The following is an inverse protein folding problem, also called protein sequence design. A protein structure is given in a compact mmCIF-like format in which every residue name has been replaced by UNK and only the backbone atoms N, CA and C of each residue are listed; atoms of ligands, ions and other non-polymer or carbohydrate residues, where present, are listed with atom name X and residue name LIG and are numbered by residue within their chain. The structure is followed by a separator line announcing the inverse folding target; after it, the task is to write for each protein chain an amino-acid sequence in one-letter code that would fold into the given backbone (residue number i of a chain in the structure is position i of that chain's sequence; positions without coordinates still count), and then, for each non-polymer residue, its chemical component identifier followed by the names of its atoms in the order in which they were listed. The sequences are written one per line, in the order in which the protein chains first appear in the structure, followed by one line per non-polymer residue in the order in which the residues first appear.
data_IF_748680559703
#
_entry.id   IF_748680559703
#
_cell.length_a   1.000
_cell.length_b   1.000
_cell.length_c   1.000
_cell.angle_alpha   90.00
_cell.angle_beta   90.00
_cell.angle_gamma   90.00
#
_symmetry.space_group_name_H-M   'P 1'
#
loop_
_entity.id
_entity.type
_entity.pdbx_description
1 polymer ?
#
# COMPACT_ATOMS: atom_id res chain seq x y z
N UNK A 1 0.78 31.08 -7.38
CA UNK A 1 2.53 30.80 -7.34
C UNK A 1 3.43 29.77 -7.02
N UNK A 2 4.68 29.61 -7.94
CA UNK A 2 5.45 28.47 -7.72
C UNK A 2 5.97 28.05 -6.48
N UNK A 3 6.26 27.04 -6.17
CA UNK A 3 6.28 26.41 -4.75
C UNK A 3 7.47 26.91 -4.20
N UNK A 4 6.63 27.08 -2.95
CA UNK A 4 7.90 27.25 -1.63
C UNK A 4 9.14 26.48 -1.45
N UNK A 5 10.26 26.55 -0.88
CA UNK A 5 11.09 26.17 -0.11
C UNK A 5 10.69 24.99 0.56
N UNK A 6 9.94 25.64 1.60
CA UNK A 6 9.49 24.60 2.61
C UNK A 6 8.41 23.76 2.03
N UNK A 7 7.85 24.16 1.42
CA UNK A 7 6.46 23.63 0.33
C UNK A 7 7.59 22.22 0.25
N UNK A 8 8.22 22.31 -0.72
CA UNK A 8 9.27 21.06 -1.46
C UNK A 8 10.32 20.37 -0.63
N UNK A 9 10.45 20.55 0.82
CA UNK A 9 11.00 20.03 2.07
C UNK A 9 9.83 19.16 2.51
N UNK A 10 8.53 19.65 2.55
CA UNK A 10 7.74 18.89 3.29
C UNK A 10 7.58 17.95 2.34
N UNK A 11 7.10 17.71 1.21
CA UNK A 11 6.36 16.76 0.17
C UNK A 11 8.12 15.52 -0.03
N UNK A 12 9.17 15.88 0.46
CA UNK A 12 10.42 15.17 0.51
C UNK A 12 10.55 14.50 1.58
N UNK A 13 9.75 15.00 2.98
CA UNK A 13 9.85 14.10 4.07
C UNK A 13 8.69 13.64 4.47
N UNK A 14 7.60 13.64 3.82
CA UNK A 14 6.21 13.23 3.31
C UNK A 14 6.40 11.59 2.33
N UNK A 15 7.31 11.85 1.50
CA UNK A 15 7.70 10.86 0.38
C UNK A 15 8.73 9.78 1.40
N UNK A 16 9.70 10.35 1.89
CA UNK A 16 10.70 9.82 2.60
C UNK A 16 9.71 8.37 3.72
N UNK A 17 8.84 9.33 4.62
CA UNK A 17 8.05 8.42 5.75
C UNK A 17 7.19 7.65 4.94
N UNK A 18 6.63 7.95 3.86
CA UNK A 18 5.77 7.08 3.00
C UNK A 18 6.18 5.53 2.78
N UNK A 19 7.63 5.86 2.38
CA UNK A 19 8.65 4.29 1.54
C UNK A 19 8.85 3.85 2.98
N UNK A 20 9.47 4.49 3.94
CA UNK A 20 9.67 4.06 5.29
C UNK A 20 9.00 2.97 6.24
N UNK A 21 7.68 3.68 6.05
CA UNK A 21 6.28 3.08 6.52
C UNK A 21 6.12 1.93 5.70
N UNK A 22 6.00 2.07 4.43
CA UNK A 22 5.70 0.41 3.73
C UNK A 22 6.41 -0.25 3.92
N UNK A 23 8.27 0.01 3.94
CA UNK A 23 9.10 -1.01 4.24
C UNK A 23 8.96 -1.80 5.68
N UNK A 24 8.48 -0.74 6.54
CA UNK A 24 8.28 -1.32 7.90
C UNK A 24 7.43 -2.07 7.77
N UNK A 25 6.31 -1.94 7.63
CA UNK A 25 4.90 -2.87 7.39
C UNK A 25 5.05 -3.87 6.73
N UNK A 26 6.10 -3.99 5.76
CA UNK A 26 6.42 -5.44 4.46
C UNK A 26 7.22 -6.53 5.54
N UNK A 27 8.44 -5.44 6.35
CA UNK A 27 8.94 -5.80 7.40
C UNK A 27 8.10 -6.77 8.96
N UNK A 28 7.65 -6.48 9.25
CA UNK A 28 6.64 -6.61 9.94
C UNK A 28 5.28 -7.51 9.29
N UNK A 29 5.10 -7.49 8.53
CA UNK A 29 3.93 -8.60 8.25
C UNK A 29 5.32 -10.31 7.84
N UNK A 30 6.12 -10.24 7.54
CA UNK A 30 7.34 -11.32 8.08
C UNK A 30 7.71 -11.70 8.87
N UNK A 31 7.17 -10.64 9.50
CA UNK A 31 7.24 -11.50 11.77
C UNK A 31 6.03 -11.88 12.32
N UNK A 32 5.24 -11.71 11.04
CA UNK A 32 3.87 -12.58 11.86
C UNK A 32 4.18 -14.05 12.04
N UNK A 33 3.62 -15.34 12.85
CA UNK A 33 4.00 -16.37 12.57
C UNK A 33 2.53 -17.01 13.91
N UNK A 34 2.50 -18.15 13.99
CA UNK A 34 1.58 -18.49 14.72
C UNK A 34 1.37 -18.27 16.50
N UNK A 35 2.37 -17.50 16.72
CA UNK A 35 2.40 -16.75 18.19
C UNK A 35 2.76 -15.58 18.23
N UNK A 36 2.58 -14.79 17.26
CA UNK A 36 2.66 -13.12 16.98
C UNK A 36 2.09 -13.00 15.79
N UNK A 37 0.68 -13.16 16.93
CA UNK A 37 -0.55 -12.45 15.57
C UNK A 37 -1.11 -10.78 15.63
N UNK A 38 -0.15 -10.38 15.82
CA UNK A 38 -0.71 -8.72 15.56
C UNK A 38 -0.53 -7.90 15.08
N UNK A 39 -1.89 -7.95 13.95
CA UNK A 39 -1.56 -7.39 12.41
C UNK A 39 -2.05 -6.09 12.86
N UNK A 40 -2.67 -5.76 13.97
CA UNK A 40 -2.96 -4.36 14.16
C UNK A 40 -1.93 -3.76 13.94
N UNK A 41 -0.22 -3.49 14.38
CA UNK A 41 0.65 -2.81 13.71
C UNK A 41 1.21 -2.89 12.51
N UNK A 42 1.16 -3.94 11.64
CA UNK A 42 1.63 -4.44 10.07
C UNK A 42 0.39 -3.20 9.36
N UNK A 43 -0.90 -3.51 9.24
CA UNK A 43 -1.87 -2.99 9.36
C UNK A 43 -1.84 -1.44 9.59
N UNK A 44 -1.79 -1.03 10.64
CA UNK A 44 -1.12 0.96 10.97
C UNK A 44 -0.76 0.97 10.08
N UNK A 45 0.40 0.72 9.73
CA UNK A 45 2.11 1.19 9.35
C UNK A 45 1.97 1.10 7.39
N UNK A 46 1.34 -0.40 6.96
CA UNK A 46 1.28 0.32 5.78
C UNK A 46 -0.02 0.89 5.26
N UNK A 47 -1.35 0.66 5.81
CA UNK A 47 -2.17 1.79 5.54
C UNK A 47 -2.09 3.59 5.60
N UNK A 48 -0.95 4.00 6.69
CA UNK A 48 -0.51 5.11 6.39
C UNK A 48 0.76 5.46 5.81
N UNK A 49 1.22 4.43 5.68
CA UNK A 49 2.21 4.22 4.09
C UNK A 49 1.92 4.79 2.80
N UNK A 50 0.92 3.86 2.63
CA UNK A 50 0.01 3.75 1.20
C UNK A 50 -0.42 5.30 0.69
N UNK A 51 -1.21 5.43 1.75
CA UNK A 51 -1.87 6.73 2.06
C UNK A 51 -1.20 7.68 2.05
N UNK A 52 -0.09 8.33 2.27
CA UNK A 52 1.05 9.12 2.55
C UNK A 52 2.03 9.57 0.69
N UNK A 53 2.01 7.76 0.54
CA UNK A 53 2.58 7.85 -1.12
C UNK A 53 1.82 8.61 -1.92
N UNK A 54 0.12 7.64 -1.61
CA UNK A 54 -0.52 8.62 -2.61
C UNK A 54 -0.85 9.81 -2.91
N UNK A 55 -1.31 10.58 -1.52
CA UNK A 55 -1.37 12.00 -1.29
C UNK A 55 -0.41 12.57 -1.84
N UNK A 56 1.07 12.14 -1.86
CA UNK A 56 2.03 12.76 -2.36
C UNK A 56 2.37 12.59 -3.81
N UNK A 57 2.03 11.83 -4.32
CA UNK A 57 1.23 11.64 -5.95
C UNK A 57 0.44 11.91 -6.55
N UNK A 58 -0.70 12.52 -5.44
CA UNK A 58 -1.73 13.34 -6.04
C UNK A 58 -1.04 14.93 -6.15
N UNK A 59 -0.93 15.28 -5.30
CA UNK A 59 -0.18 16.61 -4.91
C UNK A 59 1.09 17.22 -6.25
N UNK A 60 2.00 16.04 -6.84
CA UNK A 60 2.79 16.31 -7.61
C UNK A 60 1.89 16.22 -9.00
N UNK A 61 1.30 15.49 -9.46
CA UNK A 61 0.41 15.50 -10.26
C UNK A 61 -0.12 17.00 -10.33
N UNK A 62 -0.96 17.38 -9.35
CA UNK A 62 -1.81 18.52 -9.24
C UNK A 62 -1.34 19.58 -9.54
N UNK A 63 0.49 19.84 -8.72
CA UNK A 63 1.85 20.63 -8.89
C UNK A 63 2.49 20.61 -10.72
N UNK A 64 2.06 19.83 -11.07
CA UNK A 64 2.68 19.35 -12.85
C UNK A 64 1.40 20.25 -13.60
N UNK A 65 0.12 20.17 -13.15
CA UNK A 65 -0.83 20.62 -13.83
C UNK A 65 -1.23 21.70 -14.05
N UNK A 66 -0.64 22.80 -12.60
CA UNK A 66 -1.29 23.79 -12.42
C UNK A 66 0.17 24.40 -11.94
N UNK A 67 0.89 24.55 -11.77
CA UNK A 67 2.41 25.06 -11.44
C UNK A 67 2.13 25.50 -9.90
N UNK A 68 1.71 24.94 -9.17
CA UNK A 68 1.51 24.98 -7.53
C UNK A 68 0.71 24.00 -7.18
N UNK A 69 1.53 23.46 -5.75
CA UNK A 69 1.17 22.76 -5.04
C UNK A 69 -0.21 22.40 -4.02
N UNK A 70 -1.62 21.63 -4.16
CA UNK A 70 -3.09 21.91 -3.78
C UNK A 70 -3.32 22.48 -2.32
N UNK A 71 -3.87 23.30 -2.08
CA UNK A 71 -4.93 23.58 -1.54
C UNK A 71 -5.76 22.58 -0.53
N UNK A 72 -5.85 23.01 1.03
CA UNK A 72 -6.58 22.14 1.58
C UNK A 72 -7.90 21.35 1.09
N UNK A 73 -8.60 21.80 -0.26
CA UNK A 73 -9.63 21.70 -0.76
C UNK A 73 -9.06 20.70 -2.11
N UNK A 74 -7.54 20.64 -2.64
CA UNK A 74 -7.35 19.99 -3.53
C UNK A 74 -7.09 18.81 -3.49
N UNK A 75 -7.36 18.11 -2.25
CA UNK A 75 -7.06 16.75 -1.64
C UNK A 75 -8.27 16.49 -1.47
N UNK A 76 -9.01 15.18 -1.19
CA UNK A 76 -9.92 14.49 -0.23
C UNK A 76 -9.20 14.82 0.92
N UNK A 77 -10.54 15.29 2.12
CA UNK A 77 -10.52 15.53 3.52
C UNK A 77 -11.55 14.65 4.26
N UNK A 78 -10.79 14.94 5.40
CA UNK A 78 -11.65 13.96 6.67
C UNK A 78 -11.30 12.59 6.55
N UNK A 79 -12.75 11.63 6.39
CA UNK A 79 -12.81 10.23 6.19
C UNK A 79 -12.65 10.14 4.82
N UNK A 80 -12.88 10.90 4.06
CA UNK A 80 -12.65 10.02 2.44
C UNK A 80 -10.76 10.37 2.18
N UNK A 81 -10.37 11.68 2.64
CA UNK A 81 -8.72 11.59 2.80
C UNK A 81 -8.02 10.16 3.38
N UNK A 82 -8.61 9.57 4.06
CA UNK A 82 -8.19 8.14 4.54
C UNK A 82 -8.49 7.20 3.76
N UNK A 83 -9.10 7.14 2.54
CA UNK A 83 -9.46 6.27 1.78
C UNK A 83 -8.98 5.53 0.86
N UNK A 84 -7.89 4.91 0.97
CA UNK A 84 -6.94 4.08 -0.27
C UNK A 84 -7.98 3.91 -1.53
N UNK A 85 -9.03 3.24 -1.39
CA UNK A 85 -9.46 3.15 -2.65
C UNK A 85 -9.96 4.06 -3.65
N UNK A 86 -10.69 4.98 -2.90
CA UNK A 86 -10.49 6.57 -3.31
C UNK A 86 -9.33 7.54 -3.97
N UNK A 87 -8.21 7.41 -3.48
CA UNK A 87 -6.90 7.81 -3.90
C UNK A 87 -6.72 7.03 -4.85
N UNK A 88 -6.45 5.96 -4.69
CA UNK A 88 -6.17 4.71 -6.02
C UNK A 88 -6.77 5.33 -7.57
N UNK A 89 -8.23 5.40 -7.23
CA UNK A 89 -9.28 5.47 -8.18
C UNK A 89 -8.40 6.94 -8.63
N UNK A 90 -8.45 7.89 -7.63
CA UNK A 90 -7.44 9.22 -8.42
C UNK A 90 -6.59 9.17 -8.92
N UNK A 91 -5.50 8.55 -8.62
CA UNK A 91 -4.29 7.96 -9.32
C UNK A 91 -4.56 7.40 -10.64
N UNK A 92 -5.34 6.13 -10.81
CA UNK A 92 -5.34 5.86 -11.69
C UNK A 92 -6.39 7.01 -13.05
N UNK A 93 -7.09 7.69 -12.36
CA UNK A 93 -8.18 8.48 -14.06
C UNK A 93 -6.93 9.72 -13.75
N UNK A 94 -6.15 10.49 -13.08
CA UNK A 94 -5.54 11.39 -13.14
C UNK A 94 -3.73 10.80 -13.51
N UNK A 95 -3.01 9.86 -13.48
CA UNK A 95 -1.68 9.49 -13.73
C UNK A 95 -1.73 8.24 -14.43
N UNK A 96 -2.35 7.88 -14.94
CA UNK A 96 -2.26 6.44 -15.89
C UNK A 96 -2.92 7.08 -17.24
N UNK A 97 -1.91 7.97 -17.74
CA UNK A 97 -2.49 9.02 -19.32
C UNK A 97 -2.83 7.78 -20.04
N UNK A 98 -3.48 8.54 -21.16
CA UNK A 98 -3.28 7.38 -22.23
C UNK A 98 -2.13 6.99 -22.89
N UNK A 99 -1.36 8.20 -23.50
CA UNK A 99 -0.57 7.90 -24.05
C UNK A 99 0.60 6.84 -23.35
N UNK A 100 0.80 7.13 -22.31
CA UNK A 100 1.74 6.02 -21.18
C UNK A 100 1.04 4.64 -21.41
N UNK A 101 -0.32 4.16 -21.27
CA UNK A 101 -0.93 3.23 -21.36
C UNK A 101 -1.06 2.28 -22.51
N UNK A 102 -0.93 3.72 -23.55
CA UNK A 102 -1.24 2.60 -25.16
C UNK A 102 0.36 2.64 -25.24
N UNK A 103 1.30 3.30 -25.19
CA UNK A 103 2.69 3.11 -25.71
C UNK A 103 3.86 2.12 -24.67
N UNK A 104 3.14 1.86 -23.41
CA UNK A 104 4.23 1.07 -22.60
C UNK A 104 3.45 -0.19 -21.88
N UNK A 105 3.70 -1.40 -22.50
CA UNK A 105 3.08 -2.76 -22.14
C UNK A 105 2.74 -2.59 -20.70
N UNK A 106 4.04 -2.64 -20.08
CA UNK A 106 4.11 -2.65 -18.69
C UNK A 106 2.95 -1.35 -17.91
N UNK A 107 2.85 -0.46 -18.55
CA UNK A 107 1.71 0.39 -17.99
C UNK A 107 0.35 -0.12 -17.72
N UNK A 108 -0.12 -0.99 -19.05
CA UNK A 108 -1.16 -1.29 -18.87
C UNK A 108 -1.39 -2.74 -17.91
N UNK A 109 -0.44 -3.75 -17.76
CA UNK A 109 -0.34 -4.81 -17.23
C UNK A 109 -0.38 -4.25 -15.38
N UNK A 110 0.13 -3.01 -15.26
CA UNK A 110 -0.31 -2.08 -14.13
C UNK A 110 -1.20 -1.41 -13.50
N UNK A 111 -2.44 -0.93 -14.52
CA UNK A 111 -3.23 -0.48 -14.66
C UNK A 111 -4.32 -1.87 -14.04
N UNK A 112 -4.12 -2.83 -15.18
CA UNK A 112 -4.78 -4.12 -14.53
C UNK A 112 -4.81 -4.88 -13.48
N UNK A 113 -3.60 -4.74 -12.73
CA UNK A 113 -3.37 -5.57 -11.53
C UNK A 113 -4.09 -3.91 -10.68
N UNK A 114 -3.70 -2.81 -10.73
CA UNK A 114 -4.11 -1.86 -9.95
C UNK A 114 -5.60 -1.77 -9.55
N UNK A 115 -6.89 -2.52 -10.38
CA UNK A 115 -7.42 -2.52 -10.86
C UNK A 115 -8.37 -3.91 -10.62
N UNK A 116 -7.65 -4.63 -10.07
CA UNK A 116 -7.81 -6.79 -10.40
C UNK A 116 -8.43 -6.29 -8.77
N UNK A 117 -9.13 -7.56 -8.33
CA UNK A 117 -10.26 -7.81 -7.01
C UNK A 117 -8.96 -8.81 -6.46
N UNK A 118 -7.84 -9.22 -6.84
CA UNK A 118 -6.91 -9.25 -5.62
C UNK A 118 -6.43 -8.17 -5.20
N UNK A 119 -5.94 -6.80 -5.60
CA UNK A 119 -5.69 -5.58 -4.73
C UNK A 119 -6.87 -5.25 -4.52
N UNK A 120 -8.27 -5.12 -4.53
CA UNK A 120 -9.26 -4.09 -4.19
C UNK A 120 -9.25 -5.16 -2.72
N UNK A 121 -9.45 -6.33 -2.62
CA UNK A 121 -9.86 -6.83 -1.14
C UNK A 121 -8.40 -6.25 0.23
N UNK A 122 -7.26 -6.59 -0.53
CA UNK A 122 -6.02 -5.95 0.37
C UNK A 122 -6.64 -4.81 0.72
N UNK A 123 -6.99 -3.72 -0.23
CA UNK A 123 -6.85 -2.13 0.22
C UNK A 123 -7.44 -1.97 0.47
N UNK A 124 -9.42 -2.19 0.66
CA UNK A 124 -10.17 -2.36 0.84
C UNK A 124 -10.40 -2.63 3.04
N UNK A 125 -9.08 -3.50 3.12
CA UNK A 125 -9.33 -3.85 4.38
C UNK A 125 -8.23 -2.67 5.05
N UNK A 126 -7.05 -2.28 4.51
CA UNK A 126 -6.27 -1.43 4.59
C UNK A 126 -7.23 0.02 4.66
N UNK A 127 -7.78 0.51 4.17
CA UNK A 127 -8.68 1.35 3.89
C UNK A 127 -9.88 1.37 4.92
N UNK A 128 -10.46 0.22 5.41
CA UNK A 128 -11.22 0.72 6.85
C UNK A 128 -10.56 0.30 8.16
N UNK A 129 -9.18 -0.10 8.04
CA UNK A 129 -8.35 -0.04 9.05
C UNK A 129 -8.31 1.25 9.53
N UNK A 130 -7.62 2.38 8.56
CA UNK A 130 -7.35 3.77 8.67
C UNK A 130 -8.21 4.37 8.86
N UNK A 131 -9.75 4.20 8.35
CA UNK A 131 -10.69 5.12 8.81
C UNK A 131 -11.44 4.96 10.71
N UNK A 132 -11.88 3.67 10.36
CA UNK A 132 -12.96 3.15 11.85
C UNK A 132 -12.20 2.07 12.66
N UNK A 133 -11.14 0.93 12.03
CA UNK A 133 -10.65 -0.10 12.72
C UNK A 133 -10.04 0.20 13.82
N UNK A 134 -9.48 0.95 14.03
CA UNK A 134 -8.01 1.40 15.22
C UNK A 134 -8.29 1.66 16.20
N UNK A 135 -9.38 2.07 17.04
CA UNK A 135 -10.24 1.87 18.10
C UNK A 135 -10.86 0.87 18.39
N UNK A 136 -11.51 0.21 17.42
CA UNK A 136 -12.66 -0.75 17.40
C UNK A 136 -12.79 -1.65 19.02
N UNK A 137 -11.87 -1.47 19.27
CA UNK A 137 -12.19 -2.53 20.90
C UNK A 137 -12.78 -1.01 22.12
N UNK A 138 -12.27 -0.29 21.67
CA UNK A 138 -12.61 1.22 22.88
C UNK A 138 -13.68 1.45 22.32
N UNK A 139 -13.96 1.37 20.96
CA UNK A 139 -15.15 1.74 20.40
C UNK A 139 -16.62 0.81 21.46
N UNK A 140 -16.31 -0.29 21.31
CA UNK A 140 -16.82 -1.41 22.03
C UNK A 140 -17.35 -1.03 23.19
N UNK A 141 -16.08 -0.97 24.05
CA UNK A 141 -16.05 -0.38 25.72
C UNK A 141 -17.21 0.47 25.94
N UNK A 142 -17.30 1.60 24.99
CA UNK A 142 -17.92 2.84 25.02
C UNK A 142 -19.62 2.75 24.69
N UNK A 143 -19.55 1.43 24.38
CA UNK A 143 -21.03 1.04 24.02
C UNK A 143 -21.63 1.41 22.67
N UNK A 144 -20.30 1.80 21.49
CA UNK A 144 -20.66 2.71 20.17
C UNK A 144 -20.84 1.20 19.75
N UNK A 145 -21.81 0.76 18.49
CA UNK A 145 -21.74 0.21 17.63
C UNK A 145 -20.52 0.25 16.23
N UNK A 146 -20.06 -0.92 16.93
CA UNK A 146 -18.47 -0.61 15.81
C UNK A 146 -19.51 -0.57 13.79
N UNK A 147 -18.52 0.02 12.98
CA UNK A 147 -19.54 -0.25 11.47
C UNK A 147 -18.24 -1.17 10.88
N UNK A 148 -17.05 -1.56 11.37
CA UNK A 148 -16.48 -2.37 10.85
C UNK A 148 -16.18 -3.60 11.70
N UNK A 149 -15.88 -5.09 11.43
CA UNK A 149 -15.19 -6.35 11.88
C UNK A 149 -13.85 -5.41 12.74
N UNK A 150 -13.09 -6.95 13.62
CA UNK A 150 -12.44 -6.19 14.26
C UNK A 150 -11.60 -6.42 13.10
N UNK A 151 -10.04 -5.68 12.92
CA UNK A 151 -8.91 -5.59 11.77
C UNK A 151 -8.60 -7.15 11.81
N UNK A 152 -8.44 -7.67 12.97
CA UNK A 152 -7.69 -9.24 13.14
C UNK A 152 -8.96 -10.15 12.41
N UNK A 153 -10.03 -10.14 12.52
CA UNK A 153 -10.99 -11.12 11.65
C UNK A 153 -10.81 -10.77 9.97
N UNK A 154 -10.61 -9.35 9.71
CA UNK A 154 -10.99 -8.92 8.23
C UNK A 154 -9.71 -9.53 7.72
N UNK A 155 -8.40 -9.71 8.58
CA UNK A 155 -7.09 -10.07 8.01
C UNK A 155 -7.04 -12.01 7.87
N UNK A 156 -7.78 -12.16 8.78
CA UNK A 156 -7.50 -13.72 8.79
C UNK A 156 -8.66 -13.80 7.68
N UNK A 157 -9.74 -13.09 7.30
CA UNK A 157 -10.54 -13.64 6.14
C UNK A 157 -9.72 -13.54 5.22
N UNK A 158 -8.49 -12.76 4.81
CA UNK A 158 -7.55 -12.64 3.96
C UNK A 158 -7.19 -13.93 3.73
N UNK A 159 -6.58 -13.84 4.46
CA UNK A 159 -5.27 -15.36 4.50
C UNK A 159 -6.27 -16.45 4.29
N UNK A 160 -7.74 -16.83 4.49
CA UNK A 160 -8.27 -17.83 4.32
C UNK A 160 -8.55 -17.74 2.90
N UNK A 161 -9.10 -16.78 2.16
CA UNK A 161 -9.12 -16.73 0.73
C UNK A 161 -7.87 -17.21 0.11
N UNK A 162 -7.18 -16.32 0.58
CA UNK A 162 -5.86 -17.17 -0.07
C UNK A 162 -4.92 -18.59 0.45
N UNK A 163 -5.79 -19.05 1.24
CA UNK A 163 -5.34 -20.52 1.94
C UNK A 163 -6.31 -21.71 0.73
N UNK A 164 -7.40 -20.88 0.64
CA UNK A 164 -8.44 -21.74 0.19
C UNK A 164 -7.96 -21.85 -1.44
N UNK A 165 -7.34 -21.06 -2.45
CA UNK A 165 -6.62 -21.22 -3.42
C UNK A 165 -5.30 -22.13 -3.18
N UNK A 166 -4.94 -22.91 -2.18
CA UNK A 166 -3.30 -23.61 -2.03
C UNK A 166 -4.27 -24.80 -1.55
N UNK A 167 -4.89 -25.82 -2.54
CA UNK A 167 -5.19 -27.29 -1.50
C UNK A 167 -4.02 -27.53 -1.40
N UNK A 168 -2.66 -27.39 -2.11
CA UNK A 168 -1.47 -27.90 -1.55
C UNK A 168 -0.61 -27.76 0.19
N UNK A 169 -1.47 -26.58 0.26
CA UNK A 169 -1.31 -26.10 1.89
C UNK A 169 -1.76 -26.55 2.60
N UNK A 170 -3.36 -26.63 2.20
CA UNK A 170 -4.53 -27.14 3.26
C UNK A 170 -4.18 -28.45 3.27
N UNK A 171 -3.58 -29.18 2.40
CA UNK A 171 -3.56 -30.77 2.79
C UNK A 171 -2.13 -30.96 3.33
N UNK A 172 -1.17 -30.34 3.58
CA UNK A 172 0.19 -30.18 4.28
C UNK A 172 -0.06 -29.51 5.68
N UNK A 173 -1.14 -28.61 5.95
CA UNK A 173 -1.99 -29.05 7.55
C UNK A 173 -2.46 -29.62 8.22
N UNK A 174 -3.20 -30.48 6.99
CA UNK A 174 -3.39 -31.74 7.67
C UNK A 174 -2.97 -33.29 8.02
N UNK A 175 -1.68 -33.25 7.26
CA UNK A 175 -0.68 -34.36 7.42
C UNK A 175 0.20 -33.77 8.41
N UNK A 176 0.87 -32.35 8.28
CA UNK A 176 1.67 -31.90 9.43
C UNK A 176 1.00 -30.63 10.10
N UNK A 177 0.40 -31.07 10.73
CA UNK A 177 0.14 -29.33 11.84
C UNK A 177 0.90 -28.46 12.26
N UNK A 178 2.08 -29.14 12.39
CA UNK A 178 2.90 -28.39 13.29
C UNK A 178 3.95 -27.76 12.15
N UNK A 179 3.94 -27.69 10.99
CA UNK A 179 4.54 -26.88 9.55
C UNK A 179 4.00 -25.62 9.78
N UNK A 180 4.94 -25.05 9.51
CA UNK A 180 4.50 -23.11 9.49
C UNK A 180 4.86 -22.60 8.57
N UNK A 181 5.20 -23.85 7.37
CA UNK A 181 5.19 -23.39 5.78
C UNK A 181 4.21 -22.44 5.03
N UNK A 182 2.74 -23.03 5.44
CA UNK A 182 1.73 -22.65 5.57
C UNK A 182 1.42 -20.86 5.60
N UNK A 183 1.67 -20.86 6.64
CA UNK A 183 1.63 -19.50 7.24
C UNK A 183 2.90 -18.34 6.17
N UNK A 184 4.07 -19.38 6.43
CA UNK A 184 4.81 -18.27 5.60
C UNK A 184 4.92 -18.29 4.20
N UNK A 185 4.11 -18.98 3.48
CA UNK A 185 3.71 -19.28 1.73
C UNK A 185 2.20 -18.24 1.93
N UNK A 186 1.38 -17.66 3.02
CA UNK A 186 0.82 -16.87 2.68
C UNK A 186 1.40 -15.61 2.78
N UNK A 187 2.27 -15.32 4.00
CA UNK A 187 3.07 -14.48 4.25
C UNK A 187 3.89 -13.67 2.95
N UNK A 188 4.20 -14.59 2.29
CA UNK A 188 5.17 -14.56 0.92
C UNK A 188 3.84 -13.86 0.25
N UNK A 189 2.92 -14.07 -0.04
CA UNK A 189 2.00 -14.22 -1.15
C UNK A 189 1.37 -13.09 -1.01
N UNK A 190 1.03 -12.31 0.37
CA UNK A 190 1.01 -11.12 0.64
C UNK A 190 1.91 -10.22 0.48
N UNK A 191 3.00 -10.12 0.63
CA UNK A 191 4.23 -9.48 1.05
C UNK A 191 4.38 -9.28 -0.83
N UNK A 192 4.19 -9.94 -1.54
CA UNK A 192 4.02 -9.89 -3.16
C UNK A 192 3.17 -9.07 -4.04
N UNK A 193 1.94 -9.42 -3.41
CA UNK A 193 0.83 -7.78 -4.24
C UNK A 193 1.19 -7.01 -3.53
N UNK A 194 1.69 -6.87 -2.22
CA UNK A 194 2.03 -5.14 -1.73
C UNK A 194 2.71 -4.42 -2.42
N UNK A 195 4.15 -5.25 -2.67
CA UNK A 195 5.36 -5.14 -3.74
C UNK A 195 5.06 -4.76 -5.09
N UNK A 196 4.24 -5.54 -5.34
CA UNK A 196 3.55 -5.45 -6.89
C UNK A 196 2.61 -4.33 -7.11
N UNK A 197 2.01 -3.70 -5.97
CA UNK A 197 1.18 -2.42 -5.72
C UNK A 197 2.12 -1.68 -5.70
N UNK A 198 3.08 -1.54 -4.62
CA UNK A 198 4.07 -0.15 -4.25
C UNK A 198 4.99 -0.19 -5.74
N UNK A 199 5.47 -1.20 -6.63
CA UNK A 199 6.15 -0.71 -7.71
C UNK A 199 5.14 -0.25 -8.97
N UNK A 200 4.12 -0.86 -9.01
CA UNK A 200 2.94 -0.12 -10.20
C UNK A 200 2.75 1.29 -9.82
N UNK A 201 2.70 1.96 -8.63
CA UNK A 201 2.66 3.13 -8.48
C UNK A 201 4.06 3.87 -8.40
N UNK A 202 4.97 3.19 -8.15
CA UNK A 202 6.46 3.41 -8.03
C UNK A 202 6.90 4.39 -9.56
N UNK A 203 6.63 3.29 -10.50
CA UNK A 203 6.43 3.21 -12.49
C UNK A 203 6.04 5.05 -12.56
N UNK A 204 5.26 5.20 -11.88
CA UNK A 204 4.15 6.54 -12.43
C UNK A 204 5.26 7.90 -11.94
N UNK A 205 6.41 7.69 -10.95
CA UNK A 205 7.84 8.81 -10.86
C UNK A 205 8.30 9.08 -12.07
N UNK A 206 8.10 8.00 -13.08
CA UNK A 206 9.56 7.58 -14.40
C UNK A 206 8.45 7.74 -15.25
N UNK A 207 8.37 7.19 -15.72
CA UNK A 207 8.02 6.39 -17.49
C UNK A 207 6.43 6.64 -17.21
N UNK A 208 5.63 7.05 -16.58
CA UNK A 208 3.87 6.97 -16.01
C UNK A 208 3.78 8.72 -16.35
N UNK A 209 4.97 9.81 -15.75
CA UNK A 209 4.46 10.86 -16.20
C UNK A 209 3.90 11.58 -14.98
N UNK A 210 3.72 11.62 -13.83
CA UNK A 210 3.02 12.25 -12.40
C UNK A 210 3.04 13.98 -13.13
N UNK A 211 4.90 14.15 -13.33
CA UNK A 211 5.27 15.65 -13.63
C UNK A 211 6.67 15.44 -13.62
N UNK A 212 7.37 16.42 -13.63
CA UNK A 212 8.83 16.89 -14.00
C UNK A 212 9.63 16.21 -12.49
N UNK A 213 8.51 17.45 -11.44
CA UNK A 213 9.30 17.31 -10.14
C UNK A 213 8.91 16.42 -9.60
N UNK A 214 8.26 14.94 -10.06
CA UNK A 214 8.52 13.62 -9.25
C UNK A 214 9.62 12.75 -9.98
N UNK A 215 10.43 13.26 -10.80
CA UNK A 215 11.41 12.56 -11.27
C UNK A 215 12.60 13.00 -10.01
N UNK A 216 12.50 13.47 -9.50
CA UNK A 216 13.42 13.86 -8.70
C UNK A 216 13.97 13.02 -7.10
N UNK A 217 12.39 12.37 -7.30
CA UNK A 217 12.55 11.41 -5.96
C UNK A 217 12.56 9.93 -6.40
N UNK A 218 13.10 9.54 -7.37
CA UNK A 218 13.90 8.16 -7.67
C UNK A 218 14.11 7.55 -6.71
N UNK A 219 15.14 8.44 -6.44
CA UNK A 219 16.06 8.11 -4.99
C UNK A 219 15.37 7.10 -3.70
N UNK A 220 13.85 7.59 -3.43
CA UNK A 220 13.52 7.19 -2.76
C UNK A 220 12.59 6.16 -2.74
N UNK A 221 11.69 6.23 -4.06
CA UNK A 221 11.30 5.30 -4.97
C UNK A 221 11.64 4.07 -5.26
N UNK A 222 12.95 4.14 -5.66
CA UNK A 222 13.95 3.01 -6.18
C UNK A 222 13.72 1.92 -5.81
N UNK A 223 13.80 1.76 -4.27
CA UNK A 223 13.37 0.33 -3.87
C UNK A 223 12.28 -0.35 -4.39
N UNK A 224 11.38 0.21 -4.78
CA UNK A 224 9.95 -0.59 -5.19
C UNK A 224 10.07 -0.61 -6.76
N UNK A 225 10.86 0.72 -7.36
CA UNK A 225 10.67 0.38 -9.03
C UNK A 225 11.63 -0.82 -9.44
N UNK A 226 12.42 -0.91 -8.64
CA UNK A 226 13.33 -2.33 -9.42
C UNK A 226 13.18 -3.54 -8.85
N UNK A 227 11.78 -3.86 -7.75
CA UNK A 227 11.63 -4.89 -7.95
C UNK A 227 11.32 -5.79 -9.10
N UNK A 228 11.91 -7.13 -8.74
CA UNK A 228 11.69 -7.97 -10.25
C UNK A 228 10.75 -9.16 -9.79
N UNK A 229 9.91 -9.42 -10.68
CA UNK A 229 8.65 -10.68 -10.78
C UNK A 229 9.09 -11.61 -10.18
N UNK A 230 10.56 -12.52 -10.36
CA UNK A 230 11.11 -13.80 -9.82
C UNK A 230 11.36 -13.35 -8.05
N UNK A 231 11.55 -11.79 -7.68
CA UNK A 231 11.71 -12.00 -6.56
C UNK A 231 10.44 -11.08 -5.22
N UNK A 232 9.41 -10.97 -6.06
CA UNK A 232 8.04 -10.61 -5.39
C UNK A 232 7.78 -11.25 -4.41
N UNK A 233 7.31 -11.41 -2.89
CA UNK A 233 7.18 -11.84 -1.65
C UNK A 233 8.62 -12.01 -1.44
N UNK A 234 9.71 -11.99 -1.60
CA UNK A 234 11.12 -12.81 -1.29
C UNK A 234 12.06 -11.52 -1.00
N UNK A 235 11.62 -10.52 -0.82
CA UNK A 235 12.55 -9.55 -0.22
C UNK A 235 12.56 -9.24 1.15
N UNK A 236 14.05 -8.99 1.42
CA UNK A 236 14.16 -8.92 3.17
C UNK A 236 13.29 -7.42 3.50
N UNK A 237 12.80 -7.28 4.67
CA UNK A 237 12.31 -5.74 4.69
C UNK A 237 12.38 -5.50 6.77
N UNK A 238 13.09 -4.57 6.97
CA UNK A 238 13.33 -3.55 8.55
C UNK A 238 11.68 -3.54 8.88
N UNK A 239 11.32 -4.29 9.96
CA UNK A 239 10.38 -4.09 10.84
C UNK A 239 10.28 -2.86 11.27
N UNK A 240 11.28 -2.03 11.46
CA UNK A 240 11.03 -0.59 11.96
C UNK A 240 11.91 0.30 10.94
N UNK A 241 11.68 -0.02 9.76
CA UNK A 241 11.67 1.09 8.23
C UNK A 241 12.94 1.47 8.61
N UNK A 242 14.16 0.92 8.38
CA UNK A 242 15.69 1.38 8.20
C UNK A 242 15.33 1.23 6.35
N UNK A 243 15.45 1.87 5.99
CA UNK A 243 16.35 1.63 4.18
C UNK A 243 17.30 1.68 4.06
N UNK A 244 18.04 0.34 4.22
CA UNK A 244 19.59 -0.12 3.94
C UNK A 244 19.60 -0.37 2.28
#
# INVERSE_FOLDING_TARGET
MAPSIKQKLAIDQELLNAVRLIHAGLGQLQKLDGANDFYHLPLLTLASGFERLMKVMLCLRILEQTGEFPNPEGLPSGRKGHNLELLLKKIREECFLDHYVEQIPVAKEDLEYLESEELSSFLSILSRFGQAARYHHLDVVLGKQPTTDAPNREWESLETDILLKRPDLIKEMEDFPASERPQQEIAIEVVARLERFARALARLFTIGGIGKEAQRYIGYIGKFLYLRDESLGKNEYSPVGTIM
#
